data_IF_127788826066
#
_entry.id   IF_127788826066
#
_cell.length_a   1.000
_cell.length_b   1.000
_cell.length_c   1.000
_cell.angle_alpha   90.00
_cell.angle_beta   90.00
_cell.angle_gamma   90.00
#
_symmetry.space_group_name_H-M   'P 1'
#
loop_
_entity.id
_entity.type
_entity.pdbx_description
1 polymer ?
#
# COMPACT_ATOMS: atom_id res chain seq x y z
N UNK A 1 16.52 5.46 -12.88
CA UNK A 1 15.74 4.04 -12.12
C UNK A 1 14.44 4.78 -11.32
N UNK A 2 13.35 4.44 -11.09
CA UNK A 2 12.47 5.11 -10.30
C UNK A 2 13.21 4.50 -9.09
N UNK A 3 13.18 5.19 -8.36
CA UNK A 3 12.98 4.79 -6.85
C UNK A 3 12.43 3.73 -5.86
N UNK A 4 13.30 2.82 -5.10
CA UNK A 4 11.96 1.78 -4.21
C UNK A 4 11.27 2.90 -3.74
N UNK A 5 11.29 3.62 -3.07
CA UNK A 5 10.17 4.58 -2.34
C UNK A 5 9.41 5.56 -3.53
N UNK A 6 9.23 5.41 -4.91
CA UNK A 6 8.23 6.14 -5.60
C UNK A 6 7.62 5.13 -6.13
N UNK A 7 7.72 3.48 -5.79
CA UNK A 7 6.92 2.65 -6.11
C UNK A 7 6.08 2.08 -5.01
N UNK A 8 6.68 2.35 -3.49
CA UNK A 8 6.09 1.70 -2.30
C UNK A 8 4.99 2.78 -2.71
N UNK A 9 4.76 4.48 -2.88
CA UNK A 9 4.05 5.53 -3.18
C UNK A 9 3.04 5.17 -4.00
N UNK A 10 3.35 4.95 -5.21
CA UNK A 10 1.88 4.25 -5.92
C UNK A 10 1.25 3.11 -5.88
N UNK A 11 1.84 2.02 -5.08
CA UNK A 11 1.50 0.87 -4.83
C UNK A 11 0.29 1.18 -3.78
N UNK A 12 0.86 2.10 -2.51
CA UNK A 12 -0.25 2.38 -1.52
C UNK A 12 -1.33 3.31 -2.07
N UNK A 13 -0.97 4.59 -3.39
CA UNK A 13 -2.16 4.98 -3.25
C UNK A 13 -3.37 3.86 -4.45
N UNK A 14 -2.96 3.65 -4.95
CA UNK A 14 -3.79 2.44 -6.27
C UNK A 14 -4.32 1.30 -5.04
N UNK A 15 -3.89 0.54 -3.72
CA UNK A 15 -4.64 -0.14 -2.92
C UNK A 15 -5.48 0.60 -2.49
N UNK A 16 -5.59 2.07 -1.82
CA UNK A 16 -6.20 2.82 -1.04
C UNK A 16 -7.30 3.03 -1.86
N UNK A 17 -6.90 2.95 -3.42
CA UNK A 17 -8.16 3.06 -4.45
C UNK A 17 -9.12 1.86 -4.88
N UNK A 18 -8.94 0.96 -3.80
CA UNK A 18 -9.32 -0.24 -4.07
C UNK A 18 -8.66 -1.43 -5.37
N UNK A 19 -7.70 -1.05 -5.36
CA UNK A 19 -6.99 -1.89 -6.79
C UNK A 19 -6.55 -2.74 -6.21
N UNK A 20 -6.57 -4.29 -7.28
CA UNK A 20 -5.86 -5.59 -6.80
C UNK A 20 -4.94 -5.48 -6.54
N UNK A 21 -4.19 -6.45 -6.14
CA UNK A 21 -2.77 -6.08 -6.45
C UNK A 21 -1.92 -6.71 -8.13
N UNK A 22 -3.01 -7.56 -8.98
CA UNK A 22 -3.04 -7.69 -9.78
C UNK A 22 -2.94 -6.62 -11.00
N UNK A 23 -3.41 -6.35 -10.67
CA UNK A 23 -4.00 -4.66 -11.57
C UNK A 23 -2.82 -3.53 -11.15
N UNK A 24 -2.33 -3.33 -9.92
CA UNK A 24 -1.39 -3.02 -9.73
C UNK A 24 0.32 -3.41 -10.22
N UNK A 25 -0.26 -4.48 -10.14
CA UNK A 25 1.01 -5.14 -10.78
C UNK A 25 1.17 -4.93 -12.80
N UNK A 26 0.26 -5.15 -13.18
CA UNK A 26 0.08 -4.74 -14.33
C UNK A 26 0.97 -2.67 -14.95
N UNK A 27 -0.02 -1.86 -14.12
CA UNK A 27 0.11 -0.71 -14.33
C UNK A 27 1.26 -0.23 -13.65
N UNK A 28 1.81 -0.65 -12.56
CA UNK A 28 3.44 -0.47 -12.66
C UNK A 28 4.72 -1.27 -13.19
N UNK A 29 4.56 -2.23 -13.61
CA UNK A 29 5.38 -2.82 -14.19
C UNK A 29 5.93 -4.00 -13.21
N UNK A 30 5.51 -4.28 -11.83
CA UNK A 30 6.41 -5.07 -11.21
C UNK A 30 5.92 -5.94 -10.54
N UNK A 31 6.99 -6.87 -10.31
CA UNK A 31 6.19 -8.43 -9.85
C UNK A 31 4.84 -8.05 -8.70
N UNK A 32 3.83 -8.94 -8.84
CA UNK A 32 2.99 -9.05 -7.45
C UNK A 32 3.54 -9.24 -6.43
N UNK A 33 4.65 -10.56 -6.50
CA UNK A 33 4.80 -10.53 -4.88
C UNK A 33 5.53 -9.42 -4.38
N UNK A 34 5.85 -8.14 -5.01
CA UNK A 34 6.71 -7.15 -4.63
C UNK A 34 5.26 -6.20 -3.86
N UNK A 35 4.32 -6.35 -4.77
CA UNK A 35 3.12 -5.52 -4.29
C UNK A 35 2.29 -5.98 -2.78
N UNK A 36 2.47 -7.73 -2.78
CA UNK A 36 1.95 -8.03 -1.49
C UNK A 36 2.89 -8.16 -0.34
N UNK A 37 4.43 -7.71 -0.88
CA UNK A 37 5.37 -7.31 0.37
C UNK A 37 5.04 -6.11 1.00
N UNK A 38 4.36 -5.26 -0.21
CA UNK A 38 4.49 -3.48 0.68
C UNK A 38 3.19 -3.96 1.63
N UNK A 39 2.01 -4.21 0.69
CA UNK A 39 0.69 -4.55 1.15
C UNK A 39 0.68 -5.43 2.71
N UNK A 40 1.49 -6.33 2.66
CA UNK A 40 1.53 -7.13 4.42
C UNK A 40 2.46 -6.21 5.38
N UNK A 41 3.26 -5.18 4.55
CA UNK A 41 4.04 -4.46 5.53
C UNK A 41 3.24 -3.33 5.92
N UNK A 42 2.49 -2.20 4.81
CA UNK A 42 1.96 -1.45 5.60
C UNK A 42 0.41 -1.87 6.35
N UNK A 43 0.02 -3.58 6.20
CA UNK A 43 -0.73 -4.04 7.70
C UNK A 43 -0.34 -3.86 8.81
N UNK A 44 0.76 -4.22 8.96
CA UNK A 44 2.02 -4.61 9.92
C UNK A 44 1.75 -2.89 10.65
N UNK A 45 1.92 -2.00 10.29
CA UNK A 45 2.59 -0.56 10.41
C UNK A 45 1.42 -0.19 10.79
N UNK A 46 -0.32 -0.24 9.82
CA UNK A 46 -1.08 -0.02 10.38
C UNK A 46 -1.70 -0.47 11.95
N UNK A 47 -1.40 -1.94 11.93
CA UNK A 47 -1.29 -2.80 12.97
C UNK A 47 -0.97 -1.76 14.50
N UNK A 48 0.57 -2.09 14.07
CA UNK A 48 1.41 -1.28 15.89
C UNK A 48 1.18 0.43 15.41
N UNK A 49 1.00 0.72 14.78
CA UNK A 49 0.46 2.46 14.16
C UNK A 49 -0.94 2.55 14.61
N UNK A 50 -1.77 1.31 15.31
CA UNK A 50 -3.63 1.69 15.19
C UNK A 50 -3.65 1.53 16.69
N UNK A 51 -3.03 2.59 17.35
CA UNK A 51 -3.05 3.64 18.51
C UNK A 51 -3.95 4.63 18.52
N UNK A 52 -4.49 5.52 17.40
CA UNK A 52 -5.62 6.12 17.20
C UNK A 52 -6.35 6.51 16.06
N UNK A 53 -7.26 5.87 16.04
CA UNK A 53 -8.37 6.73 15.20
C UNK A 53 -9.51 7.27 16.03
N UNK A 54 -9.18 8.58 15.64
CA UNK A 54 -9.94 9.84 16.58
C UNK A 54 -11.39 9.34 16.44
N UNK A 55 -11.72 9.70 17.75
CA UNK A 55 -13.34 9.80 17.96
C UNK A 55 -13.65 11.52 17.59
N UNK A 56 -13.87 11.33 16.32
CA UNK A 56 -14.49 12.67 15.52
C UNK A 56 -15.80 12.62 16.38
N UNK A 57 -16.32 12.77 17.60
CA UNK A 57 -17.83 12.65 17.91
C UNK A 57 -18.07 14.32 17.05
N UNK A 58 -19.28 13.84 16.57
CA UNK A 58 -20.24 14.91 15.93
C UNK A 58 -20.91 15.90 16.86
#
# INVERSE_FOLDING_TARGET
MASERDTRVKVRALLDAGKTPTEISRLLGVARMSVYHIDKKDNIERKSGSGSKAKVDL
#
